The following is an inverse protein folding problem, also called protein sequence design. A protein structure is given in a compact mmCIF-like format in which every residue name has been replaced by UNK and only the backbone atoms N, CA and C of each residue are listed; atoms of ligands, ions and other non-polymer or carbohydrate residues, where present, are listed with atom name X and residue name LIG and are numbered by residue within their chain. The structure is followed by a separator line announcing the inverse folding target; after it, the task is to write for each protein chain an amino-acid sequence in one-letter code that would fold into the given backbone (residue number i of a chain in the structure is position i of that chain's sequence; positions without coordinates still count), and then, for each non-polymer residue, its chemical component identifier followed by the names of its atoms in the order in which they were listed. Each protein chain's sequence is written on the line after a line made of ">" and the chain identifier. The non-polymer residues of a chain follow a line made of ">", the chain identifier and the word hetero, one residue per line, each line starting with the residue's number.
data_IF_421106434210
#
_entry.id   IF_421106434210
#
_cell.length_a   1.000
_cell.length_b   1.000
_cell.length_c   1.000
_cell.angle_alpha   90.00
_cell.angle_beta   90.00
_cell.angle_gamma   90.00
#
_symmetry.space_group_name_H-M   'P 1'
#
loop_
_entity.id
_entity.type
_entity.pdbx_description
1 polymer ?
#
# COMPACT_ATOMS: atom_id res chain seq x y z
N UNK A 1 21.22 -7.01 6.83
CA UNK A 1 20.86 -6.32 5.71
C UNK A 1 22.09 -6.00 5.03
N UNK A 2 22.50 -4.95 5.46
CA UNK A 2 24.07 -4.59 4.81
C UNK A 2 24.83 -5.94 3.99
N UNK A 3 25.50 -6.95 4.78
CA UNK A 3 25.64 -7.66 3.97
C UNK A 3 25.26 -8.37 2.73
N UNK A 4 23.80 -8.06 2.88
CA UNK A 4 22.76 -8.51 1.90
C UNK A 4 22.71 -7.86 0.66
N UNK A 5 22.76 -6.72 1.45
CA UNK A 5 22.71 -5.71 0.16
C UNK A 5 24.35 -4.92 -0.36
N UNK A 6 25.37 -5.49 0.17
CA UNK A 6 26.83 -5.54 -0.44
C UNK A 6 26.82 -5.81 -2.01
N UNK A 7 26.27 -7.04 -2.39
CA UNK A 7 26.09 -7.08 -3.71
C UNK A 7 24.98 -7.99 -4.10
N UNK A 8 24.70 -6.51 -5.23
CA UNK A 8 23.01 -6.89 -5.56
C UNK A 8 23.22 -7.92 -6.42
N UNK A 9 21.71 -8.74 -6.23
CA UNK A 9 21.31 -9.87 -7.49
C UNK A 9 21.53 -9.78 -8.50
N UNK A 10 21.37 -10.11 -9.40
CA UNK A 10 21.40 -9.81 -10.95
C UNK A 10 20.31 -9.48 -11.01
N UNK A 11 20.16 -8.28 -12.01
CA UNK A 11 19.04 -7.73 -12.44
C UNK A 11 17.87 -8.69 -12.88
N UNK A 12 17.80 -9.89 -13.58
CA UNK A 12 16.65 -10.53 -13.48
C UNK A 12 16.36 -10.98 -12.20
N UNK A 13 16.64 -10.68 -11.29
CA UNK A 13 15.69 -11.11 -9.76
C UNK A 13 15.34 -10.20 -9.42
N UNK A 14 15.13 -8.56 -9.60
CA UNK A 14 14.29 -7.71 -9.62
C UNK A 14 13.48 -7.68 -10.08
N UNK A 15 12.36 -7.08 -9.01
CA UNK A 15 11.04 -7.11 -8.79
C UNK A 15 10.08 -5.73 -8.76
N UNK A 16 9.33 -5.03 -9.30
CA UNK A 16 8.65 -4.07 -8.92
C UNK A 16 7.66 -4.57 -7.85
N UNK A 17 7.73 -4.36 -6.53
CA UNK A 17 7.32 -4.73 -5.46
C UNK A 17 5.57 -3.64 -4.94
N UNK A 18 5.12 -4.52 -4.24
CA UNK A 18 4.22 -3.70 -3.35
C UNK A 18 3.40 -3.03 -4.19
N UNK A 19 2.61 -1.76 -4.04
CA UNK A 19 1.71 -0.57 -4.80
C UNK A 19 2.45 -0.86 -6.36
N UNK A 20 3.50 -1.14 -6.44
CA UNK A 20 4.09 -1.00 -8.12
C UNK A 20 3.18 -2.05 -8.76
N UNK A 21 3.19 -3.11 -8.33
CA UNK A 21 1.94 -4.09 -8.97
C UNK A 21 0.49 -3.94 -9.12
N UNK A 22 -0.26 -3.40 -8.08
CA UNK A 22 -1.55 -2.55 -8.17
C UNK A 22 -1.31 -1.25 -9.28
N UNK A 23 -0.19 -0.42 -9.44
CA UNK A 23 -0.46 0.36 -10.17
C UNK A 23 -0.24 0.16 -11.85
N UNK A 24 0.58 -1.21 -11.73
CA UNK A 24 0.82 -1.38 -13.07
C UNK A 24 -0.37 -2.44 -13.58
N UNK A 25 -1.25 -3.00 -12.77
CA UNK A 25 -2.50 -3.57 -13.13
C UNK A 25 -3.32 -2.61 -13.46
N UNK A 26 -3.67 -1.71 -12.81
CA UNK A 26 -4.72 -0.50 -13.20
C UNK A 26 -4.56 0.26 -14.36
N UNK A 27 -2.54 0.84 -14.72
CA UNK A 27 -2.38 1.09 -15.83
C UNK A 27 -2.79 0.32 -17.23
N UNK A 28 -2.04 -1.31 -17.05
CA UNK A 28 -2.57 -2.41 -18.03
C UNK A 28 -4.10 -2.16 -18.54
N UNK A 29 -5.26 -2.06 -17.19
CA UNK A 29 -6.35 -1.92 -17.39
C UNK A 29 -6.59 -0.43 -18.26
N UNK A 30 -5.92 0.25 -18.60
CA UNK A 30 -6.50 1.43 -19.30
C UNK A 30 -6.88 2.63 -18.42
N UNK A 31 -6.29 2.53 -17.25
CA UNK A 31 -6.39 3.79 -16.37
C UNK A 31 -5.03 4.47 -16.74
N UNK A 32 -5.39 5.80 -16.33
CA UNK A 32 -4.06 6.97 -16.11
C UNK A 32 -3.60 6.57 -14.78
N UNK A 33 -2.32 6.83 -14.24
CA UNK A 33 -2.27 6.49 -12.82
C UNK A 33 -0.44 7.44 -12.80
N UNK A 34 -0.55 7.84 -11.49
CA UNK A 34 0.75 8.60 -11.39
C UNK A 34 1.24 7.35 -9.49
N UNK A 35 2.15 7.89 -9.54
CA UNK A 35 2.75 7.13 -8.15
C UNK A 35 3.38 8.18 -7.55
N UNK A 36 2.96 8.04 -5.84
CA UNK A 36 3.67 8.85 -5.00
C UNK A 36 4.73 8.50 -3.79
N UNK A 37 5.66 8.49 -4.19
CA UNK A 37 6.79 7.98 -3.39
C UNK A 37 8.01 8.53 -2.94
N UNK A 38 9.11 7.61 -2.41
CA UNK A 38 10.41 8.13 -2.59
C UNK A 38 11.00 7.07 -3.49
N UNK A 39 11.92 7.86 -4.43
CA UNK A 39 12.88 6.78 -4.76
C UNK A 39 14.40 7.19 -4.52
N UNK A 40 15.44 6.46 -4.53
CA UNK A 40 17.06 7.12 -4.22
C UNK A 40 17.78 7.17 -5.70
N UNK A 41 18.36 8.27 -5.73
CA UNK A 41 19.63 8.43 -7.18
C UNK A 41 20.29 7.17 -7.02
N UNK A 42 20.20 5.80 -7.31
CA UNK A 42 21.09 4.66 -7.05
C UNK A 42 20.08 3.42 -8.01
N UNK A 43 20.44 2.56 -8.03
CA UNK A 43 20.29 1.58 -9.41
C UNK A 43 19.30 0.85 -8.96
N UNK A 44 18.55 0.94 -7.84
CA UNK A 44 17.21 0.31 -7.92
C UNK A 44 16.49 1.29 -7.76
N UNK A 45 16.79 3.15 -7.60
CA UNK A 45 15.82 3.47 -7.78
C UNK A 45 15.61 3.85 -9.36
N UNK A 46 16.29 4.07 -9.99
CA UNK A 46 16.60 4.63 -11.26
C UNK A 46 15.57 2.68 -12.36
N UNK A 47 15.77 1.62 -11.56
CA UNK A 47 15.51 0.33 -12.05
C UNK A 47 13.44 0.97 -11.52
N UNK A 48 12.93 0.92 -10.70
CA UNK A 48 12.31 1.64 -10.47
C UNK A 48 11.50 2.88 -11.32
N UNK A 49 12.11 3.79 -11.40
CA UNK A 49 11.86 4.46 -12.66
C UNK A 49 11.84 3.98 -13.86
N UNK A 50 12.51 3.24 -14.53
CA UNK A 50 12.31 2.20 -16.07
C UNK A 50 11.24 1.74 -16.02
N UNK A 51 11.00 0.63 -15.22
CA UNK A 51 9.41 0.09 -14.94
C UNK A 51 8.56 0.85 -15.06
N UNK A 52 8.39 2.34 -14.48
CA UNK A 52 7.05 2.73 -14.50
C UNK A 52 6.85 3.62 -15.29
N UNK A 53 7.81 3.62 -16.03
CA UNK A 53 7.83 4.48 -17.16
C UNK A 53 7.65 3.73 -18.26
N UNK A 54 7.68 2.30 -18.92
CA UNK A 54 7.77 0.96 -19.34
C UNK A 54 5.89 1.19 -19.17
N UNK A 55 5.76 0.83 -18.25
CA UNK A 55 3.94 0.66 -18.01
C UNK A 55 3.15 2.00 -18.13
N UNK A 56 3.98 3.15 -18.66
CA UNK A 56 3.44 4.74 -19.17
C UNK A 56 2.64 5.05 -17.63
N UNK A 57 3.30 5.24 -16.67
CA UNK A 57 3.10 5.51 -14.83
C UNK A 57 4.20 6.77 -14.72
N UNK A 58 3.29 7.77 -14.51
CA UNK A 58 4.03 9.01 -14.24
C UNK A 58 4.19 8.67 -12.79
N UNK A 59 5.31 9.33 -11.85
CA UNK A 59 6.04 10.13 -10.24
C UNK A 59 6.31 10.94 -9.94
N UNK A 60 5.55 11.41 -8.80
CA UNK A 60 5.59 12.60 -7.96
C UNK A 60 6.86 12.05 -6.91
N UNK A 61 7.99 12.12 -6.65
CA UNK A 61 8.74 12.27 -5.44
C UNK A 61 8.06 13.42 -4.41
N UNK A 62 8.66 12.60 -3.15
CA UNK A 62 8.03 13.01 -1.83
C UNK A 62 8.92 14.30 -1.63
N UNK A 63 9.82 14.00 -1.20
CA UNK A 63 10.88 15.42 -1.33
C UNK A 63 11.12 16.02 -1.99
N UNK A 64 11.38 17.13 -1.36
CA UNK A 64 11.57 18.60 -2.43
C UNK A 64 13.20 18.27 -3.13
N UNK A 65 13.70 18.91 -4.02
CA UNK A 65 14.84 19.07 -4.47
C UNK A 65 15.97 20.01 -3.40
N UNK A 66 15.31 20.65 -3.12
CA UNK A 66 16.42 21.23 -1.62
C UNK A 66 16.60 20.36 -0.27
N UNK A 67 16.14 19.68 -0.23
CA UNK A 67 15.84 18.18 0.66
C UNK A 67 17.22 17.87 1.03
N UNK A 68 17.01 16.84 -0.57
CA UNK A 68 17.99 15.78 -1.42
C UNK A 68 19.85 16.36 -0.69
N UNK A 69 20.22 15.67 0.47
CA UNK A 69 21.62 15.59 0.49
C UNK A 69 21.98 14.55 0.15
N UNK A 70 22.66 14.92 -1.30
CA UNK A 70 22.96 13.43 -1.58
C UNK A 70 24.17 12.24 -0.75
N UNK A 71 23.63 11.05 -1.04
CA UNK A 71 24.43 9.84 -0.55
C UNK A 71 24.31 9.76 1.36
N UNK A 72 23.20 10.31 2.00
CA UNK A 72 22.90 9.41 2.87
C UNK A 72 21.93 7.97 2.86
N UNK A 73 22.51 7.22 3.58
CA UNK A 73 21.78 6.00 3.34
C UNK A 73 19.94 6.14 3.94
N UNK A 74 19.91 7.05 4.26
CA UNK A 74 18.37 7.77 4.68
C UNK A 74 17.56 7.65 3.09
N UNK A 75 18.30 8.27 2.25
CA UNK A 75 17.60 8.71 1.13
C UNK A 75 17.75 7.42 -0.55
N UNK A 76 18.22 6.56 0.23
CA UNK A 76 17.99 5.23 -0.33
C UNK A 76 16.56 4.53 -0.89
N UNK A 77 16.80 3.95 -1.82
CA UNK A 77 15.24 2.93 -2.17
C UNK A 77 14.72 2.15 -1.26
N UNK A 78 14.02 1.98 -0.70
CA UNK A 78 13.33 0.89 0.01
C UNK A 78 13.89 -0.45 -0.85
N UNK A 79 14.23 -1.58 0.23
CA UNK A 79 14.28 -2.39 -0.10
C UNK A 79 14.25 -3.56 0.30
N UNK A 80 13.28 -4.91 -0.37
CA UNK A 80 12.51 -6.38 0.24
C UNK A 80 13.63 -7.26 -0.46
N UNK A 81 13.75 -7.95 0.94
CA UNK A 81 14.27 -9.40 0.34
C UNK A 81 12.99 -10.27 0.67
N UNK A 82 12.65 -11.15 -0.74
CA UNK A 82 11.97 -12.30 -0.83
C UNK A 82 12.52 -13.37 -0.74
N UNK A 83 12.59 -14.43 0.55
CA UNK A 83 12.91 -15.52 0.78
C UNK A 83 12.16 -16.48 0.71
N UNK A 84 12.44 -17.41 -0.63
CA UNK A 84 11.69 -18.55 -0.75
C UNK A 84 12.14 -19.84 -0.10
N UNK A 85 11.65 -20.19 0.67
CA UNK A 85 11.83 -22.12 1.46
C UNK A 85 12.01 -22.84 0.53
N UNK A 86 12.66 -23.97 0.44
CA UNK A 86 12.38 -25.63 0.15
C UNK A 86 11.07 -25.61 -0.26
N UNK A 87 9.79 -25.34 0.42
CA UNK A 87 8.74 -25.72 0.36
C UNK A 87 7.61 -24.31 -0.89
N UNK A 88 8.35 -23.75 -1.19
CA UNK A 88 7.84 -22.86 -2.07
C UNK A 88 7.42 -21.37 -1.18
N UNK A 89 7.29 -21.28 0.30
CA UNK A 89 6.71 -20.27 0.72
C UNK A 89 7.69 -19.37 0.81
N UNK A 90 7.08 -18.20 0.78
CA UNK A 90 7.42 -16.83 0.71
C UNK A 90 7.82 -16.13 2.09
N UNK A 91 8.95 -15.83 2.34
CA UNK A 91 8.79 -14.58 3.62
C UNK A 91 9.73 -13.17 2.86
N UNK A 92 9.23 -12.04 3.36
CA UNK A 92 9.47 -10.75 3.42
C UNK A 92 10.29 -10.19 4.12
N UNK A 93 11.53 -9.37 3.84
CA UNK A 93 12.00 -9.22 4.52
C UNK A 93 12.75 -7.24 4.42
N UNK A 94 12.18 -6.78 4.91
CA UNK A 94 12.44 -5.16 4.14
C UNK A 94 13.70 -4.39 5.52
N UNK A 95 14.30 -2.99 5.04
CA UNK A 95 15.29 -2.83 5.99
C UNK A 95 14.63 -1.86 6.71
N UNK A 96 13.33 -1.50 6.56
CA UNK A 96 11.75 -0.91 7.43
C UNK A 96 11.55 -2.22 8.69
N UNK A 97 11.82 -3.38 8.34
CA UNK A 97 11.61 -4.30 9.52
C UNK A 97 12.44 -4.44 10.87
N UNK A 98 13.28 -3.55 10.44
CA UNK A 98 14.43 -3.56 11.78
C UNK A 98 14.45 -1.92 12.32
N UNK A 99 13.55 -1.17 11.89
CA UNK A 99 13.57 0.20 12.76
C UNK A 99 12.05 -0.05 13.07
N UNK A 100 11.57 0.94 14.17
CA UNK A 100 10.71 1.23 14.85
C UNK A 100 9.62 2.52 14.22
N UNK A 101 10.99 3.28 13.56
CA UNK A 101 10.60 4.57 12.91
C UNK A 101 10.42 4.27 11.38
N UNK A 102 9.46 4.70 10.89
CA UNK A 102 8.83 4.77 9.13
C UNK A 102 10.69 4.99 8.37
N UNK A 103 10.91 4.33 6.86
CA UNK A 103 11.72 4.50 6.64
C UNK A 103 11.73 5.90 5.71
N UNK A 104 10.61 6.80 5.52
CA UNK A 104 11.23 7.88 5.39
C UNK A 104 10.80 9.12 6.64
N UNK A 105 11.03 8.76 7.44
CA UNK A 105 10.08 9.81 8.50
C UNK A 105 10.74 10.90 8.65
N UNK A 106 11.73 11.68 8.05
CA UNK A 106 12.11 13.14 7.68
C UNK A 106 10.78 13.85 6.78
N UNK A 107 10.23 13.03 6.27
CA UNK A 107 9.19 13.40 5.16
C UNK A 107 7.73 13.76 5.90
N UNK A 108 7.81 14.98 6.33
CA UNK A 108 6.79 15.52 7.32
C UNK A 108 5.48 16.28 6.95
N UNK A 109 5.95 16.43 5.50
CA UNK A 109 4.73 17.71 4.89
C UNK A 109 4.42 17.05 3.37
N UNK A 110 3.02 16.96 2.96
CA UNK A 110 3.23 16.94 1.42
C UNK A 110 3.31 18.20 0.91
N UNK A 111 4.51 18.05 -0.28
CA UNK A 111 4.56 19.05 -0.75
C UNK A 111 3.74 19.91 -2.04
N UNK A 112 3.69 21.06 -2.27
CA UNK A 112 2.73 21.09 -3.33
C UNK A 112 2.48 20.43 -4.68
N UNK A 113 3.32 19.40 -5.31
CA UNK A 113 3.37 18.96 -6.26
C UNK A 113 2.62 17.73 -5.55
N UNK A 114 2.67 16.96 -4.41
CA UNK A 114 1.92 15.71 -4.19
C UNK A 114 0.66 16.53 -3.79
N UNK A 115 0.18 17.07 -3.40
CA UNK A 115 -1.46 17.88 -2.88
C UNK A 115 -1.81 17.90 -4.58
N UNK A 116 -0.84 18.67 -5.00
CA UNK A 116 -2.04 18.94 -7.08
C UNK A 116 -2.11 17.52 -7.53
N UNK A 117 -1.47 16.58 -7.55
CA UNK A 117 -1.09 15.16 -7.91
C UNK A 117 -2.62 14.68 -7.24
N UNK A 118 -2.96 14.70 -6.51
CA UNK A 118 -3.41 14.01 -5.38
C UNK A 118 -5.31 14.86 -5.79
N UNK A 119 -5.22 15.93 -5.96
CA UNK A 119 -6.39 16.83 -6.14
C UNK A 119 -6.72 16.52 -7.77
N UNK A 120 -5.97 16.45 -8.52
CA UNK A 120 -6.27 16.28 -10.00
C UNK A 120 -6.85 14.68 -10.26
N UNK A 121 -6.53 13.75 -9.16
CA UNK A 121 -6.82 12.15 -9.20
C UNK A 121 -8.35 12.08 -8.86
N UNK A 122 -9.06 10.96 -9.55
CA UNK A 122 -10.16 10.91 -9.11
C UNK A 122 -10.62 9.74 -8.13
N UNK A 123 -9.20 8.63 -8.00
CA UNK A 123 -8.71 7.87 -6.98
C UNK A 123 -7.62 8.41 -6.09
N UNK A 124 -7.66 8.01 -5.32
CA UNK A 124 -6.69 7.82 -4.21
C UNK A 124 -6.28 6.31 -3.78
N UNK A 125 -5.53 5.73 -3.76
CA UNK A 125 -5.11 4.36 -3.19
C UNK A 125 -4.16 4.23 -2.08
N UNK A 126 -4.31 3.73 -1.23
CA UNK A 126 -3.14 3.56 -0.17
C UNK A 126 -3.92 1.92 0.80
N UNK A 127 -2.32 1.40 1.26
CA UNK A 127 -1.91 0.19 1.23
C UNK A 127 -1.46 0.93 2.84
N UNK A 128 -1.27 -0.67 3.64
CA UNK A 128 -1.21 -0.51 4.95
C UNK A 128 0.29 -0.83 5.37
N UNK A 129 1.10 -0.84 4.28
CA UNK A 129 2.59 -1.15 4.20
C UNK A 129 3.34 0.42 3.80
N UNK A 130 2.58 1.34 3.30
CA UNK A 130 2.63 2.92 3.43
C UNK A 130 3.46 3.36 4.61
N UNK A 131 2.55 2.60 6.02
CA UNK A 131 2.96 3.10 7.41
C UNK A 131 4.13 2.65 7.69
N UNK A 132 5.05 1.71 7.02
CA UNK A 132 6.05 1.31 6.99
C UNK A 132 7.33 2.28 6.56
N UNK A 133 6.75 2.95 5.39
CA UNK A 133 7.51 3.86 4.54
C UNK A 133 7.25 5.48 5.23
N UNK A 134 6.33 5.64 5.61
CA UNK A 134 5.86 6.98 5.84
C UNK A 134 5.15 7.33 6.89
N UNK A 135 5.19 8.54 7.92
CA UNK A 135 4.61 8.89 9.17
C UNK A 135 3.17 8.88 9.05
N UNK A 136 2.22 8.02 10.73
CA UNK A 136 0.99 8.65 10.47
C UNK A 136 0.61 9.48 9.93
N UNK A 137 0.81 10.65 10.48
CA UNK A 137 0.25 12.12 10.36
C UNK A 137 0.51 12.54 8.81
N UNK A 138 1.23 11.89 8.00
CA UNK A 138 1.78 12.63 6.72
C UNK A 138 0.28 11.73 5.64
N UNK A 139 0.34 10.12 5.86
CA UNK A 139 -0.85 9.19 5.56
C UNK A 139 -2.29 10.00 5.88
N UNK A 140 -2.14 10.27 6.67
CA UNK A 140 -3.38 10.95 7.32
C UNK A 140 -3.96 12.89 6.42
N UNK A 141 -2.97 13.09 6.37
CA UNK A 141 -2.77 14.32 5.58
C UNK A 141 -3.44 14.13 4.23
N UNK A 142 -2.40 13.38 3.33
CA UNK A 142 -2.73 12.31 2.42
C UNK A 142 -4.08 11.74 1.74
N UNK A 143 -5.11 11.13 2.96
CA UNK A 143 -5.98 10.82 2.92
C UNK A 143 -7.61 12.14 2.52
N UNK A 144 -6.77 13.05 3.73
CA UNK A 144 -7.93 14.50 3.77
C UNK A 144 -7.81 15.02 2.52
N UNK A 145 -6.62 15.03 2.32
CA UNK A 145 -6.39 15.52 0.91
C UNK A 145 -6.86 15.56 -0.15
N UNK A 146 -7.06 13.96 -0.43
CA UNK A 146 -7.79 12.92 -1.72
C UNK A 146 -9.60 13.32 -1.23
N UNK A 147 -10.08 12.96 0.38
CA UNK A 147 -11.00 13.53 0.79
C UNK A 147 -11.74 14.71 -0.10
N UNK A 148 -10.56 15.83 0.10
CA UNK A 148 -11.26 17.33 0.09
C UNK A 148 -11.47 17.61 -1.29
N UNK A 149 -10.48 17.04 -1.97
CA UNK A 149 -10.54 17.24 -3.93
C UNK A 149 -11.38 16.25 -3.95
N UNK A 150 -12.36 15.35 -3.43
CA UNK A 150 -13.58 14.61 -3.95
C UNK A 150 -13.58 13.26 -4.54
N UNK A 151 -11.72 12.67 -4.39
CA UNK A 151 -11.44 11.93 -5.19
C UNK A 151 -12.14 10.44 -3.93
N UNK A 152 -12.20 9.40 -4.76
CA UNK A 152 -12.72 7.81 -3.89
C UNK A 152 -11.38 7.89 -3.39
N UNK A 153 -11.50 7.17 -1.99
CA UNK A 153 -10.77 6.62 -1.04
C UNK A 153 -10.67 5.06 -1.12
N UNK A 154 -9.63 4.68 -1.72
CA UNK A 154 -9.61 3.10 -1.40
C UNK A 154 -8.06 2.83 -0.71
N UNK A 155 -8.74 1.58 0.44
CA UNK A 155 -7.68 1.01 1.10
C UNK A 155 -7.50 -0.67 1.28
N UNK A 156 -6.40 -0.90 1.36
CA UNK A 156 -5.48 -2.11 1.74
C UNK A 156 -5.14 -2.40 2.83
N UNK A 157 -5.56 -2.29 4.12
CA UNK A 157 -4.96 -2.31 5.18
C UNK A 157 -3.68 -3.74 4.95
N UNK A 158 -4.09 -5.01 4.28
CA UNK A 158 -3.34 -5.83 3.73
C UNK A 158 -2.65 -6.53 5.67
N UNK A 159 -1.65 -7.18 5.72
CA UNK A 159 -1.03 -7.26 6.64
C UNK A 159 -0.94 -6.80 7.97
N UNK A 160 -0.53 -5.31 7.36
CA UNK A 160 -0.14 -4.61 8.40
C UNK A 160 -1.60 -4.07 9.45
N UNK A 161 -2.61 -4.33 8.79
CA UNK A 161 -3.92 -3.96 9.77
C UNK A 161 -3.43 -4.59 11.09
N UNK A 162 -3.71 -5.89 11.37
CA UNK A 162 -3.04 -6.29 12.21
C UNK A 162 -2.39 -5.82 13.38
N UNK A 163 -1.12 -5.33 13.02
CA UNK A 163 0.37 -4.82 13.64
C UNK A 163 -0.15 -3.29 14.02
N UNK A 164 -1.05 -2.49 13.16
CA UNK A 164 -1.06 -1.60 13.38
C UNK A 164 -2.57 -0.63 14.07
N UNK A 165 -3.51 -1.99 14.28
CA UNK A 165 -4.22 -1.88 15.55
C UNK A 165 -3.75 -2.36 16.87
N UNK A 166 -2.73 -3.38 16.78
CA UNK A 166 -1.92 -3.09 17.81
C UNK A 166 -0.75 -2.62 18.02
N UNK A 167 -0.46 -1.02 17.34
CA UNK A 167 0.50 -0.08 17.24
C UNK A 167 0.49 0.71 17.80
N UNK A 168 1.58 1.68 17.95
CA UNK A 168 1.33 2.93 18.58
C UNK A 168 -0.06 3.88 18.63
N UNK A 169 -0.02 4.85 19.47
CA UNK A 169 -1.44 5.56 19.28
C UNK A 169 -1.71 5.83 18.24
N UNK A 170 -1.04 6.60 17.61
CA UNK A 170 -0.70 7.26 16.53
C UNK A 170 -1.20 6.29 14.90
N UNK A 171 -0.16 4.93 15.08
CA UNK A 171 -0.89 3.82 14.11
C UNK A 171 -2.17 3.56 14.14
N UNK A 172 -3.09 3.38 15.36
CA UNK A 172 -4.56 3.14 15.77
C UNK A 172 -5.15 3.92 15.44
N UNK A 173 -4.86 5.27 15.71
CA UNK A 173 -5.81 6.38 15.25
C UNK A 173 -5.67 6.64 13.79
N UNK A 174 -4.76 7.01 12.63
CA UNK A 174 -4.25 6.91 11.65
C UNK A 174 -5.31 5.96 10.73
N UNK A 175 -5.28 4.56 11.14
CA UNK A 175 -5.62 2.80 10.66
C UNK A 175 -7.38 3.21 11.24
N UNK A 176 -7.73 3.67 12.03
CA UNK A 176 -9.32 4.16 12.09
C UNK A 176 -9.38 5.55 11.41
N UNK A 177 -8.98 6.28 10.61
CA UNK A 177 -8.91 7.72 9.99
C UNK A 177 -9.08 7.06 8.77
N UNK A 178 -8.31 6.13 8.26
CA UNK A 178 -8.32 5.23 6.78
C UNK A 178 -9.78 4.32 7.01
N UNK A 179 -9.66 3.22 8.16
CA UNK A 179 -11.08 2.28 8.00
C UNK A 179 -12.25 3.40 8.39
N UNK A 180 -12.71 4.50 8.75
CA UNK A 180 -13.37 5.15 8.87
C UNK A 180 -14.03 6.31 7.54
N UNK A 181 -12.67 6.83 7.01
CA UNK A 181 -13.03 7.77 5.70
C UNK A 181 -12.52 6.85 4.79
N UNK A 182 -12.59 6.01 4.19
CA UNK A 182 -12.04 5.06 2.93
C UNK A 182 -13.35 5.60 2.14
N UNK A 183 -13.94 4.97 1.20
CA UNK A 183 -14.61 4.32 0.34
C UNK A 183 -15.32 3.29 0.12
N UNK A 184 -14.12 2.49 -0.20
CA UNK A 184 -13.56 1.22 -0.44
C UNK A 184 -12.56 0.78 0.38
N UNK A 185 -12.97 -0.65 1.02
CA UNK A 185 -11.93 -1.16 1.91
C UNK A 185 -11.53 -2.71 0.95
N UNK A 186 -10.19 -3.27 0.99
CA UNK A 186 -9.84 -4.09 0.30
C UNK A 186 -9.26 -5.14 1.62
N UNK A 187 -9.50 -6.38 1.80
CA UNK A 187 -9.60 -6.95 2.68
C UNK A 187 -9.19 -8.53 2.86
N UNK A 188 -8.13 -9.39 3.12
CA UNK A 188 -8.57 -11.01 2.41
C UNK A 188 -9.44 -11.67 4.01
N UNK A 189 -9.95 -12.39 3.91
CA UNK A 189 -11.33 -13.04 5.09
C UNK A 189 -9.88 -13.11 6.57
N UNK A 190 -9.00 -13.37 6.51
CA UNK A 190 -7.91 -13.62 7.55
C UNK A 190 -7.59 -11.96 8.45
N UNK A 191 -7.78 -11.14 6.86
CA UNK A 191 -7.14 -9.27 7.56
C UNK A 191 -8.19 -8.56 7.78
N UNK A 192 -9.94 -9.44 7.67
CA UNK A 192 -11.07 -9.38 8.04
C UNK A 192 -11.61 -9.64 9.27
N UNK A 193 -10.74 -10.80 9.86
CA UNK A 193 -11.10 -11.97 11.07
C UNK A 193 -10.11 -10.90 12.15
N UNK A 194 -8.93 -10.72 11.91
CA UNK A 194 -7.63 -10.07 12.35
C UNK A 194 -7.99 -8.38 12.95
N UNK A 195 -8.94 -7.67 12.15
CA UNK A 195 -9.56 -5.94 12.26
C UNK A 195 -10.69 -6.78 13.38
N UNK A 196 -11.80 -7.63 13.07
CA UNK A 196 -12.92 -7.59 13.55
C UNK A 196 -13.28 -8.34 15.23
N UNK A 197 -12.43 -9.51 14.90
CA UNK A 197 -12.24 -10.58 15.64
C UNK A 197 -13.05 -11.82 15.36
N UNK A 198 -14.03 -11.37 14.17
CA UNK A 198 -14.85 -12.40 13.55
C UNK A 198 -14.71 -13.05 12.29
N UNK A 199 -14.94 -14.36 12.85
CA UNK A 199 -14.62 -15.22 11.57
C UNK A 199 -15.17 -15.27 10.40
N UNK A 200 -16.60 -15.21 10.63
CA UNK A 200 -17.32 -15.15 9.07
C UNK A 200 -16.97 -13.86 8.38
N UNK A 201 -17.03 -14.06 7.17
CA UNK A 201 -16.45 -12.79 6.31
C UNK A 201 -17.40 -11.70 6.01
N UNK A 202 -18.78 -12.23 6.25
CA UNK A 202 -19.93 -11.63 5.65
C UNK A 202 -20.21 -10.83 6.48
N UNK A 203 -20.03 -11.44 8.16
CA UNK A 203 -20.65 -10.16 9.48
C UNK A 203 -19.51 -9.49 9.78
N UNK A 204 -18.22 -10.10 9.28
CA UNK A 204 -16.68 -9.47 9.76
C UNK A 204 -17.37 -7.61 8.91
N UNK A 205 -16.96 -7.91 7.75
CA UNK A 205 -17.85 -6.94 6.69
C UNK A 205 -18.93 -6.17 6.87
N UNK A 206 -20.06 -6.79 7.19
CA UNK A 206 -20.71 -5.53 7.90
C UNK A 206 -20.51 -4.97 9.29
N UNK A 207 -19.45 -5.53 9.84
CA UNK A 207 -19.00 -4.87 10.90
C UNK A 207 -18.35 -3.58 10.39
N UNK A 208 -17.52 -3.74 9.22
CA UNK A 208 -16.61 -2.67 9.06
C UNK A 208 -17.66 -1.39 8.47
N UNK A 209 -18.25 -1.88 7.50
CA UNK A 209 -19.78 -1.43 6.49
C UNK A 209 -20.28 -0.33 7.78
N UNK A 210 -20.42 -1.08 8.75
CA UNK A 210 -21.48 -0.17 9.72
C UNK A 210 -20.67 0.81 10.37
N UNK A 211 -19.60 0.73 10.70
CA UNK A 211 -18.40 1.53 11.34
C UNK A 211 -17.79 2.96 10.43
N UNK A 212 -17.69 2.37 9.09
CA UNK A 212 -17.39 3.48 8.29
C UNK A 212 -18.11 4.65 8.00
N UNK A 213 -17.94 5.67 8.25
CA UNK A 213 -19.01 7.10 7.86
C UNK A 213 -19.36 7.06 6.74
N UNK A 214 -17.60 6.86 5.71
CA UNK A 214 -17.69 7.20 4.24
C UNK A 214 -17.98 5.83 3.34
N UNK A 215 -17.73 4.96 4.34
CA UNK A 215 -17.74 3.27 3.47
C UNK A 215 -18.61 3.18 2.68
N UNK A 216 -18.93 2.45 1.49
CA UNK A 216 -19.35 2.49 0.75
C UNK A 216 -19.24 0.58 0.75
N UNK A 217 -18.23 0.24 -0.09
CA UNK A 217 -17.60 -1.24 -0.43
C UNK A 217 -16.83 -1.88 0.55
N UNK A 218 -16.79 -3.10 0.89
CA UNK A 218 -15.77 -4.00 1.93
C UNK A 218 -16.06 -4.76 0.97
N UNK A 219 -14.59 -5.06 0.35
CA UNK A 219 -14.20 -6.72 -0.93
C UNK A 219 -13.16 -7.44 0.27
N UNK A 220 -14.19 -8.54 0.43
CA UNK A 220 -13.01 -9.42 1.14
C UNK A 220 -12.65 -10.99 -0.07
N UNK A 221 -11.29 -10.96 0.34
CA UNK A 221 -11.16 -11.94 -0.89
C UNK A 221 -10.62 -13.03 0.01
N UNK A 222 -11.12 -14.17 -0.19
CA UNK A 222 -10.90 -15.26 0.11
C UNK A 222 -10.51 -16.98 -0.57
N UNK A 223 -9.38 -16.24 -1.20
CA UNK A 223 -8.44 -16.82 -2.46
C UNK A 223 -8.80 -17.95 -3.20
N UNK A 224 -8.89 -19.30 -3.05
CA UNK A 224 -9.54 -19.59 -4.22
C UNK A 224 -10.91 -20.09 -3.98
N UNK A 225 -11.70 -19.74 -2.88
CA UNK A 225 -13.07 -19.34 -2.59
C UNK A 225 -13.56 -17.85 -3.35
N UNK A 226 -12.68 -17.67 -3.99
CA UNK A 226 -13.75 -15.93 -4.76
C UNK A 226 -13.39 -15.00 -4.06
N UNK A 227 -14.57 -13.84 -3.86
CA UNK A 227 -14.88 -12.88 -3.73
C UNK A 227 -16.17 -12.09 -3.00
N UNK A 228 -16.02 -11.65 -2.06
CA UNK A 228 -17.27 -10.94 -1.48
C UNK A 228 -17.19 -9.27 -1.81
N UNK A 229 -18.27 -8.73 -1.94
CA UNK A 229 -18.81 -7.74 -2.01
C UNK A 229 -19.64 -7.53 -1.09
N UNK A 230 -19.39 -6.32 -0.15
CA UNK A 230 -20.70 -5.95 1.21
C UNK A 230 -20.82 -4.18 0.89
N UNK A 231 -21.71 -4.20 0.71
CA UNK A 231 -22.21 -2.68 0.80
C UNK A 231 -23.48 -2.39 1.68
N UNK A 232 -23.74 -1.48 2.31
CA UNK A 232 -25.05 -1.00 3.04
C UNK A 232 -26.43 -1.83 3.09
N UNK A 233 -26.67 -2.38 1.70
CA UNK A 233 -28.16 -2.90 1.88
C UNK A 233 -28.14 -4.38 0.89
N UNK A 234 -26.51 -4.49 0.40
CA UNK A 234 -26.16 -5.66 -0.50
C UNK A 234 -24.60 -6.51 -0.25
N UNK A 235 -25.35 -7.92 -0.89
CA UNK A 235 -23.69 -8.89 -0.70
C UNK A 235 -24.18 -8.94 -2.24
N UNK A 236 -22.16 -9.30 -2.67
CA UNK A 236 -22.38 -9.90 -3.68
C UNK A 236 -21.50 -10.88 -4.02
N UNK A 237 -21.46 -12.37 -4.66
CA UNK A 237 -20.68 -12.96 -4.14
C UNK A 237 -20.01 -13.22 -6.04
N UNK A 238 -18.43 -13.21 -6.21
CA UNK A 238 -18.14 -13.38 -7.53
C UNK A 238 -16.77 -15.20 -7.13
N UNK A 239 -16.98 -16.07 -7.79
CA UNK A 239 -16.16 -17.26 -7.62
C UNK A 239 -14.97 -16.89 -8.21
N UNK A 240 -14.09 -18.27 -8.03
CA UNK A 240 -12.85 -17.84 -8.03
C UNK A 240 -12.67 -18.82 -9.53
N UNK A 241 -11.45 -17.95 -10.19
CA UNK A 241 -11.46 -19.34 -11.77
C UNK A 241 -10.38 -20.31 -11.65
N UNK A 242 -10.71 -21.63 -11.93
CA UNK A 242 -9.63 -22.60 -11.86
C UNK A 242 -8.35 -22.12 -12.54
N UNK A 243 -7.42 -21.87 -11.89
CA UNK A 243 -5.81 -21.81 -12.39
C UNK A 243 -4.96 -22.94 -11.88
N UNK A 244 -4.27 -22.79 -12.36
CA UNK A 244 -2.85 -23.44 -11.56
C UNK A 244 -2.27 -22.50 -10.97
N UNK A 245 -2.03 -22.28 -9.69
CA UNK A 245 -0.51 -21.15 -8.79
C UNK A 245 0.98 -21.47 -9.27
N UNK A 246 1.15 -20.94 -10.28
CA UNK A 246 3.14 -20.72 -10.62
C UNK A 246 3.16 -20.28 -9.30
N UNK A 247 3.93 -21.29 -8.13
CA UNK A 247 4.76 -20.50 -7.05
C UNK A 247 6.08 -20.85 -7.48
#
# INVERSE_FOLDING_TARGET
>A
MERLAASAPDKKHWEAGGNCNLVIAAARLGLQVITLGHLGDEIYGHFLLDVLQEEGIDMVGLAEESEISHGSVLYETLLCWVLVDPLQRHGFCSRADFSNEPAFSWIHKLSERIQKAIQQSNILFCNGYAFDELSPDLLVSALYCGISAGSAVFFDPGPRGRTLFQGTPEQQRALEQFLSHSDVILLTSDEAEALTGITNPIVAGRTLIGRGARLKWVIIKMGANGSILITKSNISCAPSFKGTVIL
#
